data_IF_708646231584
#
_entry.id   IF_708646231584
#
_cell.length_a   1.000
_cell.length_b   1.000
_cell.length_c   1.000
_cell.angle_alpha   90.00
_cell.angle_beta   90.00
_cell.angle_gamma   90.00
#
_symmetry.space_group_name_H-M   'P 1'
#
loop_
_entity.id
_entity.type
_entity.pdbx_description
1 polymer ?
#
# COMPACT_ATOMS: atom_id res chain seq x y z
N UNK A 1 31.02 20.57 0.99
CA UNK A 1 29.96 20.29 1.91
C UNK A 1 28.72 20.01 0.84
N UNK A 2 27.63 19.18 0.30
CA UNK A 2 26.88 18.96 -0.07
C UNK A 2 25.54 19.08 0.79
N UNK A 3 24.15 20.27 0.75
CA UNK A 3 23.59 20.35 1.44
C UNK A 3 22.09 20.01 0.83
N UNK A 4 21.52 19.02 1.83
CA UNK A 4 20.62 18.23 1.09
C UNK A 4 19.02 18.63 1.49
N UNK A 5 18.11 19.10 0.88
CA UNK A 5 16.85 19.12 1.83
C UNK A 5 15.93 17.54 1.24
N UNK A 6 15.41 17.26 2.72
CA UNK A 6 13.86 16.52 2.62
C UNK A 6 12.83 16.60 3.15
N UNK A 7 11.79 16.54 2.29
CA UNK A 7 10.79 17.57 2.10
C UNK A 7 9.60 16.41 2.44
N UNK A 8 8.98 16.20 3.52
CA UNK A 8 8.13 14.91 3.84
C UNK A 8 8.86 13.66 4.99
N UNK A 9 8.34 13.54 5.91
CA UNK A 9 8.90 12.83 6.82
C UNK A 9 8.17 11.66 6.99
N UNK A 10 7.28 10.98 6.37
CA UNK A 10 6.83 9.47 5.43
C UNK A 10 8.01 8.41 5.41
N UNK A 11 7.55 7.15 5.61
CA UNK A 11 8.59 6.37 5.47
C UNK A 11 9.24 6.81 4.19
N UNK A 12 9.08 7.19 2.98
CA UNK A 12 10.28 7.31 1.92
C UNK A 12 11.46 8.25 2.44
N UNK A 13 10.81 9.52 3.45
CA UNK A 13 11.65 10.49 3.73
C UNK A 13 12.38 10.23 4.61
N UNK A 14 12.32 9.78 5.48
CA UNK A 14 12.63 8.43 6.95
C UNK A 14 14.25 7.86 6.05
N UNK A 15 13.06 7.28 4.91
CA UNK A 15 14.22 6.27 4.42
C UNK A 15 15.60 6.88 3.87
N UNK A 16 15.40 7.82 2.75
CA UNK A 16 16.25 8.93 2.15
C UNK A 16 17.24 9.24 3.66
N UNK A 17 16.89 9.86 4.49
CA UNK A 17 17.27 10.40 5.68
C UNK A 17 18.25 9.29 6.01
N UNK A 18 17.81 8.50 6.69
CA UNK A 18 18.48 7.31 7.08
C UNK A 18 20.06 6.74 6.20
N UNK A 19 19.60 6.85 4.65
CA UNK A 19 20.86 6.28 3.78
C UNK A 19 21.95 7.46 3.52
N UNK A 20 21.66 8.76 4.00
CA UNK A 20 22.38 9.79 3.73
C UNK A 20 23.22 10.04 4.92
N UNK A 21 22.33 10.09 6.01
CA UNK A 21 23.02 9.46 7.26
C UNK A 21 24.24 8.62 7.61
N UNK A 22 24.08 7.13 6.76
CA UNK A 22 24.92 6.05 6.95
C UNK A 22 26.18 6.80 5.82
N UNK A 23 25.62 7.53 4.65
CA UNK A 23 26.63 8.33 4.11
C UNK A 23 27.98 8.89 4.11
N UNK A 24 26.97 9.56 5.22
CA UNK A 24 27.56 10.92 6.30
C UNK A 24 28.35 10.28 7.39
N UNK A 25 28.19 9.35 7.95
CA UNK A 25 28.68 8.69 8.94
C UNK A 25 29.75 7.60 7.87
N UNK A 26 29.58 7.49 7.34
CA UNK A 26 30.81 7.09 6.51
C UNK A 26 32.04 8.09 5.30
N UNK A 27 31.68 8.96 5.74
CA UNK A 27 32.89 10.22 5.91
C UNK A 27 32.51 10.77 4.38
N UNK A 28 31.21 11.15 3.60
CA UNK A 28 31.02 11.49 2.68
C UNK A 28 30.71 12.98 3.38
N UNK A 29 31.27 13.81 2.35
CA UNK A 29 30.76 15.34 2.50
C UNK A 29 29.65 16.17 2.51
N UNK A 30 28.47 15.68 2.95
CA UNK A 30 27.26 15.84 2.75
C UNK A 30 26.78 16.26 4.32
N UNK A 31 25.58 17.32 4.19
CA UNK A 31 24.18 17.47 5.11
C UNK A 31 23.08 17.19 4.80
N UNK A 32 22.47 16.85 5.40
CA UNK A 32 20.92 16.49 5.57
C UNK A 32 19.55 17.86 6.09
N UNK A 33 18.41 18.13 5.86
CA UNK A 33 17.83 18.72 7.02
C UNK A 33 16.51 17.57 6.45
N UNK A 34 15.83 17.18 6.94
CA UNK A 34 14.42 16.94 6.91
C UNK A 34 13.02 17.94 7.56
N UNK A 35 12.57 18.21 6.64
CA UNK A 35 11.25 19.30 6.94
C UNK A 35 9.43 18.43 7.05
N UNK A 36 9.04 18.44 8.36
CA UNK A 36 7.51 17.60 7.92
C UNK A 36 6.76 18.42 8.64
N UNK A 37 5.74 18.54 7.83
CA UNK A 37 4.17 19.48 8.29
C UNK A 37 3.67 19.54 9.69
N UNK A 38 3.77 17.90 10.19
CA UNK A 38 2.89 17.19 11.18
C UNK A 38 4.00 17.38 12.09
N UNK A 39 3.84 17.38 13.20
CA UNK A 39 4.56 17.72 14.97
C UNK A 39 4.89 15.62 14.78
N UNK A 40 4.60 15.13 13.94
CA UNK A 40 4.74 13.34 13.80
C UNK A 40 5.34 13.20 13.00
N UNK A 41 6.37 12.25 13.17
CA UNK A 41 7.08 11.60 11.67
C UNK A 41 6.69 10.12 11.64
N UNK A 42 6.94 9.41 10.27
CA UNK A 42 6.22 8.31 10.20
C UNK A 42 5.13 8.65 8.86
N UNK A 43 4.79 9.11 8.75
CA UNK A 43 3.63 9.19 7.99
C UNK A 43 2.15 8.27 8.48
N UNK A 44 1.65 7.72 7.33
CA UNK A 44 1.06 6.48 7.43
C UNK A 44 1.34 5.42 8.81
N UNK A 45 2.25 5.36 9.15
CA UNK A 45 2.95 4.14 9.77
C UNK A 45 2.86 5.04 11.53
N UNK A 46 1.67 3.89 11.90
CA UNK A 46 1.43 4.18 13.09
C UNK A 46 0.31 3.49 13.93
N UNK A 47 0.84 3.03 15.20
CA UNK A 47 0.70 2.15 15.99
C UNK A 47 0.16 2.52 17.27
N UNK A 48 -0.82 2.34 17.32
CA UNK A 48 -1.77 2.32 18.73
C UNK A 48 -2.28 1.64 19.49
N UNK A 49 -2.39 1.73 20.83
CA UNK A 49 -2.39 0.66 21.68
C UNK A 49 -4.16 0.70 22.92
N UNK A 50 -4.79 -0.43 23.09
CA UNK A 50 -5.40 -0.23 23.66
C UNK A 50 -6.53 -1.42 24.18
N UNK A 51 -6.85 -1.40 25.60
CA UNK A 51 -7.22 -2.66 26.19
C UNK A 51 -6.43 -3.91 26.32
N UNK A 52 -4.90 -3.67 25.83
CA UNK A 52 -3.67 -4.53 25.73
C UNK A 52 -3.49 -5.36 24.61
N UNK A 53 -4.40 -4.26 23.64
CA UNK A 53 -4.36 -4.48 22.17
C UNK A 53 -3.49 -3.77 21.17
N UNK A 54 -2.65 -4.09 20.17
CA UNK A 54 -1.63 -3.46 19.40
C UNK A 54 -2.84 -3.24 17.98
N UNK A 55 -2.55 -1.69 17.60
CA UNK A 55 -3.62 -1.18 16.53
C UNK A 55 -3.08 -0.46 15.70
N UNK A 56 -3.22 -0.95 14.48
CA UNK A 56 -2.18 -0.48 13.12
C UNK A 56 -3.11 0.63 12.95
N UNK A 57 -3.02 2.25 12.86
CA UNK A 57 -3.83 3.14 11.97
C UNK A 57 -3.98 2.55 10.51
N UNK A 58 -2.31 2.63 9.84
CA UNK A 58 -2.40 2.26 9.13
C UNK A 58 -1.74 0.65 8.62
N UNK A 59 -0.90 1.13 7.18
CA UNK A 59 -0.20 -0.41 7.20
C UNK A 59 -0.33 -1.25 8.13
N UNK A 60 -0.51 -2.15 7.88
CA UNK A 60 -0.22 -3.32 9.31
C UNK A 60 0.90 -4.13 8.71
N UNK A 61 1.16 -4.40 7.59
CA UNK A 61 1.93 -5.73 7.03
C UNK A 61 2.32 -5.25 5.78
N UNK A 62 3.77 -6.04 5.08
CA UNK A 62 4.31 -5.49 4.09
C UNK A 62 4.00 -6.92 3.42
N UNK A 63 4.60 -7.49 2.06
CA UNK A 63 4.43 -8.40 1.02
C UNK A 63 5.82 -8.65 1.35
N UNK A 64 6.01 -9.99 2.05
CA UNK A 64 6.93 -10.79 2.18
C UNK A 64 8.04 -10.50 0.98
N UNK A 65 7.24 -11.08 0.02
CA UNK A 65 8.57 -11.29 -1.55
C UNK A 65 9.11 -10.20 -1.71
N UNK A 66 9.03 -9.12 -1.35
CA UNK A 66 9.73 -7.49 -1.58
C UNK A 66 10.89 -7.41 0.12
N UNK A 67 11.87 -7.09 -0.92
CA UNK A 67 12.99 -7.39 -0.16
C UNK A 67 13.19 -6.11 1.11
N UNK A 68 13.07 -4.83 0.35
CA UNK A 68 13.49 -3.75 1.11
C UNK A 68 13.31 -3.76 2.58
N UNK A 69 11.75 -3.70 3.23
CA UNK A 69 11.60 -3.45 4.07
C UNK A 69 12.30 -4.73 5.02
N UNK A 70 12.43 -5.55 4.85
CA UNK A 70 13.44 -6.83 5.72
C UNK A 70 14.84 -6.33 5.66
N UNK A 71 15.07 -5.62 4.26
CA UNK A 71 16.22 -5.09 4.60
C UNK A 71 16.92 -4.58 5.63
N UNK A 72 15.86 -3.19 5.23
CA UNK A 72 16.20 -2.06 6.07
C UNK A 72 16.13 -2.35 7.88
N UNK A 73 15.70 -3.64 8.11
CA UNK A 73 14.91 -4.02 9.60
C UNK A 73 16.07 -4.85 9.87
N UNK A 74 17.15 -5.32 9.36
CA UNK A 74 18.55 -6.26 9.05
C UNK A 74 19.45 -4.95 9.18
N UNK A 75 19.49 -4.05 8.12
CA UNK A 75 20.29 -2.96 8.79
C UNK A 75 20.10 -1.82 9.59
N UNK A 76 18.79 -2.01 10.09
CA UNK A 76 18.42 -1.21 12.01
C UNK A 76 18.83 -2.34 13.14
N UNK A 77 18.98 -3.27 12.79
CA UNK A 77 19.09 -4.11 14.07
C UNK A 77 18.22 -5.04 14.44
N UNK A 78 16.62 -4.60 13.94
CA UNK A 78 15.19 -5.31 14.65
C UNK A 78 15.17 -6.41 13.69
N UNK A 79 15.81 -7.20 12.57
CA UNK A 79 15.24 -7.97 12.30
C UNK A 79 14.59 -9.46 12.98
N UNK A 80 15.34 -10.00 13.77
CA UNK A 80 14.72 -10.36 15.08
C UNK A 80 13.16 -9.78 15.13
N UNK A 81 12.58 -8.63 15.36
CA UNK A 81 11.40 -8.20 15.49
C UNK A 81 10.15 -8.60 14.22
N UNK A 82 10.61 -9.33 13.66
CA UNK A 82 10.17 -9.78 12.20
C UNK A 82 9.16 -10.81 12.83
N UNK A 83 7.95 -10.51 12.07
CA UNK A 83 6.82 -12.06 12.34
C UNK A 83 6.25 -12.09 11.26
N UNK A 84 5.62 -13.05 10.90
CA UNK A 84 4.85 -13.43 9.61
C UNK A 84 3.39 -13.73 9.93
N UNK A 85 2.34 -13.59 8.98
CA UNK A 85 1.15 -13.99 9.32
C UNK A 85 1.15 -15.42 9.80
N UNK A 86 -0.36 -15.76 10.12
CA UNK A 86 -0.66 -17.11 10.16
C UNK A 86 -1.23 -17.67 9.35
N UNK A 87 -0.35 -18.04 8.30
CA UNK A 87 -0.43 -18.59 7.18
C UNK A 87 -1.36 -20.16 7.29
N UNK A 88 -1.27 -20.47 8.30
CA UNK A 88 -2.23 -21.96 8.53
C UNK A 88 -3.05 -21.83 8.25
N UNK A 89 -4.25 -20.27 8.93
CA UNK A 89 -5.90 -20.29 9.14
C UNK A 89 -5.48 -19.06 7.69
N UNK A 90 -5.01 -18.88 6.75
CA UNK A 90 -5.27 -18.22 6.09
C UNK A 90 -6.64 -18.03 4.87
N UNK A 91 -7.59 -18.11 6.05
CA UNK A 91 -8.68 -18.25 4.93
C UNK A 91 -9.47 -16.42 4.71
N UNK A 92 -9.73 -16.52 3.37
CA UNK A 92 -10.98 -14.94 2.87
C UNK A 92 -12.28 -15.58 2.71
N UNK A 93 -12.78 -14.48 3.13
CA UNK A 93 -14.43 -14.85 2.67
C UNK A 93 -14.45 -13.72 1.89
N UNK A 94 -15.27 -13.86 0.40
CA UNK A 94 -16.37 -13.07 0.15
C UNK A 94 -17.85 -12.99 0.51
N UNK A 95 -18.04 -11.35 0.74
CA UNK A 95 -19.72 -11.55 0.74
C UNK A 95 -19.94 -11.88 -0.12
N UNK A 96 -21.83 -12.15 -0.10
CA UNK A 96 -21.96 -12.51 -1.67
C UNK A 96 -23.71 -12.99 -0.78
N UNK A 97 -24.56 -12.62 -1.26
CA UNK A 97 -26.04 -12.40 -1.14
C UNK A 97 -26.20 -12.52 0.85
N UNK A 98 -25.32 -11.60 1.55
CA UNK A 98 -25.28 -11.35 2.95
C UNK A 98 -24.47 -12.45 3.15
N UNK A 99 -24.29 -13.73 2.94
CA UNK A 99 -23.44 -14.65 3.45
C UNK A 99 -21.87 -14.41 3.13
N UNK A 100 -21.30 -14.89 3.86
CA UNK A 100 -19.73 -15.17 3.82
C UNK A 100 -19.10 -16.65 3.60
N UNK A 101 -18.73 -16.23 1.89
CA UNK A 101 -18.10 -17.84 1.08
C UNK A 101 -16.76 -17.52 1.07
N UNK A 102 -16.30 -18.53 1.73
CA UNK A 102 -14.71 -18.99 1.79
C UNK A 102 -14.41 -18.85 0.06
N UNK A 103 -12.93 -17.97 0.09
CA UNK A 103 -12.81 -18.11 -1.50
C UNK A 103 -11.82 -19.44 -1.32
N UNK A 104 -12.45 -20.45 -2.85
CA UNK A 104 -12.07 -21.93 -2.74
C UNK A 104 -10.63 -21.66 -2.77
N UNK A 105 -9.74 -23.19 -1.98
CA UNK A 105 -8.54 -23.50 -2.40
C UNK A 105 -8.00 -23.56 -3.48
N UNK A 106 -6.98 -23.49 -3.97
CA UNK A 106 -6.42 -22.99 -5.75
C UNK A 106 -7.20 -21.70 -6.63
N UNK A 107 -7.64 -20.88 -5.94
CA UNK A 107 -7.66 -19.99 -6.77
C UNK A 107 -6.60 -18.80 -6.01
N UNK A 108 -5.51 -18.48 -7.29
CA UNK A 108 -4.18 -17.37 -6.69
C UNK A 108 -4.66 -16.19 -6.92
N UNK A 109 -5.17 -15.45 -6.34
CA UNK A 109 -5.27 -14.01 -6.30
C UNK A 109 -7.03 -14.17 -7.15
N UNK A 110 -6.97 -13.89 -8.63
CA UNK A 110 -8.21 -14.49 -9.12
C UNK A 110 -7.95 -15.56 -10.51
N UNK A 111 -6.73 -15.76 -10.18
CA UNK A 111 -6.73 -17.40 -11.29
C UNK A 111 -6.63 -18.57 -10.69
N UNK A 112 -7.69 -19.44 -11.56
CA UNK A 112 -8.01 -20.88 -11.19
C UNK A 112 -6.34 -21.90 -11.61
N UNK A 113 -6.52 -22.36 -10.10
CA UNK A 113 -5.26 -22.90 -10.12
C UNK A 113 -5.28 -24.64 -9.95
N UNK A 114 -6.64 -25.00 -8.98
CA UNK A 114 -7.01 -26.02 -9.39
C UNK A 114 -8.22 -26.17 -9.31
N UNK A 115 -8.66 -27.10 -10.29
CA UNK A 115 -10.22 -27.03 -11.21
C UNK A 115 -11.67 -27.31 -10.09
N UNK A 116 -11.34 -28.61 -9.15
CA UNK A 116 -12.51 -29.08 -8.64
C UNK A 116 -12.45 -28.31 -7.32
N UNK A 117 -11.91 -27.49 -6.53
CA UNK A 117 -12.51 -26.22 -5.32
C UNK A 117 -13.00 -25.34 -5.91
N UNK A 118 -12.70 -25.25 -7.36
CA UNK A 118 -13.46 -23.98 -7.74
C UNK A 118 -14.85 -24.27 -8.75
N UNK A 119 -15.06 -25.45 -8.95
CA UNK A 119 -16.52 -25.78 -9.59
C UNK A 119 -17.41 -26.14 -8.40
N UNK A 120 -16.80 -26.52 -6.93
CA UNK A 120 -18.26 -27.12 -6.00
C UNK A 120 -18.14 -26.02 -5.24
N UNK A 121 -17.30 -24.48 -5.68
CA UNK A 121 -17.51 -23.23 -4.66
C UNK A 121 -18.99 -22.91 -4.90
N UNK A 122 -19.46 -22.19 -4.36
CA UNK A 122 -20.54 -21.17 -4.27
C UNK A 122 -19.94 -19.77 -4.91
N UNK A 123 -19.22 -19.50 -4.81
CA UNK A 123 -18.91 -18.23 -4.91
C UNK A 123 -19.30 -17.73 -6.49
N UNK A 124 -19.16 -18.49 -7.40
CA UNK A 124 -19.26 -18.13 -8.87
C UNK A 124 -20.49 -18.93 -9.48
N UNK A 125 -21.23 -18.62 -10.51
CA UNK A 125 -22.54 -19.16 -11.20
C UNK A 125 -21.54 -20.09 -12.51
N UNK A 126 -22.53 -20.43 -12.45
CA UNK A 126 -22.54 -22.01 -13.54
C UNK A 126 -21.51 -21.03 -14.85
N UNK A 127 -22.01 -19.88 -15.56
CA UNK A 127 -21.16 -19.07 -16.54
C UNK A 127 -20.19 -18.74 -16.46
N UNK A 128 -19.92 -18.57 -14.85
CA UNK A 128 -17.94 -18.30 -14.66
C UNK A 128 -17.25 -19.00 -14.74
N UNK A 129 -17.95 -20.28 -14.27
CA UNK A 129 -16.79 -21.54 -14.36
C UNK A 129 -17.14 -22.38 -15.87
N UNK A 130 -17.91 -21.81 -16.74
CA UNK A 130 -17.95 -22.51 -17.75
C UNK A 130 -16.57 -21.36 -18.46
N UNK A 131 -16.56 -19.88 -18.16
CA UNK A 131 -15.90 -19.05 -18.61
C UNK A 131 -14.30 -19.45 -18.47
N UNK A 132 -14.29 -19.77 -16.92
CA UNK A 132 -12.98 -19.88 -16.52
C UNK A 132 -12.35 -21.15 -17.32
N UNK A 133 -13.10 -22.26 -17.37
CA UNK A 133 -12.09 -23.56 -18.61
C UNK A 133 -12.15 -23.07 -19.85
N UNK A 134 -12.94 -22.15 -20.27
CA UNK A 134 -12.38 -21.72 -22.16
C UNK A 134 -11.23 -20.87 -21.94
N UNK A 135 -11.35 -20.25 -20.61
CA UNK A 135 -10.01 -19.46 -20.54
C UNK A 135 -8.60 -19.84 -20.46
N UNK A 136 -8.61 -21.48 -20.33
CA UNK A 136 -7.45 -22.46 -20.77
C UNK A 136 -6.97 -22.55 -22.14
N UNK A 137 -7.56 -22.03 -22.80
CA UNK A 137 -7.47 -22.25 -25.27
C UNK A 137 -6.97 -20.91 -25.05
N UNK A 138 -7.35 -20.08 -24.34
CA UNK A 138 -6.92 -18.55 -25.14
C UNK A 138 -5.64 -18.55 -25.47
N UNK A 139 -5.48 -18.16 -27.21
CA UNK A 139 -3.34 -17.75 -27.43
C UNK A 139 -3.44 -16.62 -26.87
N UNK A 140 -2.07 -16.85 -27.37
CA UNK A 140 -1.56 -15.69 -27.21
C UNK A 140 -1.25 -14.35 -27.69
N UNK A 141 -1.77 -13.44 -26.64
CA UNK A 141 -1.99 -11.94 -27.61
C UNK A 141 -1.15 -10.58 -27.04
N UNK A 142 -0.49 -10.43 -28.02
CA UNK A 142 0.15 -9.13 -27.33
C UNK A 142 0.01 -8.33 -27.10
N UNK A 143 0.80 -7.33 -26.30
CA UNK A 143 0.51 -6.49 -25.35
C UNK A 143 0.27 -5.66 -26.23
N UNK A 144 -0.78 -5.08 -26.54
CA UNK A 144 -1.88 -4.08 -27.56
C UNK A 144 -2.02 -2.32 -26.41
N UNK A 145 -0.71 -2.07 -26.25
CA UNK A 145 -0.87 -0.97 -25.10
C UNK A 145 -1.33 -1.27 -23.79
N UNK A 146 -1.58 -0.54 -23.07
CA UNK A 146 -2.09 -0.50 -21.20
C UNK A 146 -3.27 -0.33 -21.30
N UNK A 147 -4.07 -1.20 -20.61
CA UNK A 147 -5.15 -1.38 -20.29
C UNK A 147 -5.68 -1.17 -18.94
N UNK A 148 -7.11 -1.65 -18.83
CA UNK A 148 -7.68 -1.63 -16.99
C UNK A 148 -7.79 -3.09 -16.78
N UNK A 149 -7.53 -3.24 -15.61
CA UNK A 149 -7.61 -4.66 -14.62
C UNK A 149 -9.13 -5.40 -15.05
N UNK A 150 -9.88 -4.49 -15.15
CA UNK A 150 -11.42 -4.70 -15.06
C UNK A 150 -11.21 -4.89 -17.04
N UNK A 151 -10.96 -4.85 -18.05
CA UNK A 151 -10.78 -5.06 -19.16
C UNK A 151 -10.55 -6.23 -18.94
N UNK A 152 -9.28 -6.65 -18.77
CA UNK A 152 -8.31 -7.79 -18.38
C UNK A 152 -9.04 -8.65 -18.03
N UNK A 153 -9.72 -8.98 -16.85
CA UNK A 153 -10.56 -9.76 -15.92
C UNK A 153 -12.24 -9.78 -16.70
N UNK A 154 -12.19 -9.21 -17.31
CA UNK A 154 -13.48 -9.28 -17.98
C UNK A 154 -13.38 -10.37 -19.22
N UNK A 155 -12.19 -9.86 -19.83
CA UNK A 155 -12.26 -10.49 -20.84
C UNK A 155 -11.59 -11.99 -20.83
N UNK A 156 -10.82 -12.53 -19.54
CA UNK A 156 -10.72 -13.77 -18.91
C UNK A 156 -12.10 -14.65 -18.32
N UNK A 157 -12.19 -13.85 -17.35
CA UNK A 157 -13.22 -14.37 -16.54
C UNK A 157 -14.78 -13.82 -16.46
N UNK A 158 -15.02 -12.92 -17.03
CA UNK A 158 -16.24 -12.11 -17.16
C UNK A 158 -16.42 -10.89 -15.53
N UNK A 159 -17.66 -10.12 -15.93
CA UNK A 159 -18.12 -9.38 -14.76
C UNK A 159 -18.38 -10.16 -13.89
N UNK A 160 -18.81 -11.23 -13.03
CA UNK A 160 -18.98 -11.55 -11.97
C UNK A 160 -17.21 -11.81 -11.26
N UNK A 161 -16.38 -12.47 -11.70
CA UNK A 161 -15.04 -12.28 -11.20
C UNK A 161 -14.87 -11.08 -10.60
N UNK A 162 -14.76 -9.50 -12.19
CA UNK A 162 -14.86 -8.96 -11.56
C UNK A 162 -14.97 -8.51 -9.89
N UNK A 163 -16.85 -8.08 -9.83
CA UNK A 163 -17.44 -7.86 -8.80
C UNK A 163 -17.04 -8.57 -7.95
N UNK A 164 -17.33 -9.79 -8.10
CA UNK A 164 -16.89 -10.53 -6.54
C UNK A 164 -15.03 -11.20 -5.67
N UNK A 165 -14.32 -10.62 -6.70
CA UNK A 165 -13.07 -10.91 -6.70
C UNK A 165 -12.31 -9.65 -6.94
N UNK A 166 -11.92 -9.24 -7.98
CA UNK A 166 -10.78 -8.22 -8.47
C UNK A 166 -10.75 -7.43 -7.73
N UNK A 167 -12.36 -6.47 -7.93
CA UNK A 167 -12.52 -5.51 -7.74
C UNK A 167 -12.55 -5.11 -5.86
N UNK A 168 -13.27 -6.04 -5.64
CA UNK A 168 -12.52 -6.29 -3.89
C UNK A 168 -11.08 -6.44 -3.45
N UNK A 169 -10.62 -7.32 -4.22
CA UNK A 169 -9.14 -7.20 -3.40
C UNK A 169 -8.14 -6.02 -4.24
N UNK A 170 -8.43 -4.90 -5.42
CA UNK A 170 -8.01 -4.35 -5.54
C UNK A 170 -7.99 -3.22 -4.62
N UNK A 171 -9.42 -2.71 -3.94
CA UNK A 171 -9.59 -2.03 -3.56
C UNK A 171 -9.06 -2.18 -1.84
N UNK A 172 -9.06 -3.25 -1.52
CA UNK A 172 -8.31 -3.60 -0.29
C UNK A 172 -6.75 -3.00 0.24
N UNK A 173 -6.28 -2.64 -1.20
CA UNK A 173 -4.98 -2.67 -1.48
C UNK A 173 -4.18 -0.97 -2.11
N UNK A 174 -5.49 -0.83 -3.18
CA UNK A 174 -5.42 0.63 -3.45
C UNK A 174 -5.87 1.83 -3.07
N UNK A 175 -7.22 0.98 -2.48
CA UNK A 175 -8.51 2.10 -2.41
C UNK A 175 -8.80 2.24 -3.37
N UNK A 176 -8.56 1.76 -4.40
CA UNK A 176 -9.12 2.14 -6.00
C UNK A 176 -9.84 1.20 -6.40
N UNK A 177 -10.61 1.60 -7.96
CA UNK A 177 -11.40 0.88 -8.33
C UNK A 177 -10.72 -0.07 -9.30
N UNK A 178 -10.93 -1.26 -9.95
CA UNK A 178 -10.12 -2.23 -10.75
C UNK A 178 -10.85 -1.34 -12.32
N UNK A 179 -11.49 -0.61 -12.03
CA UNK A 179 -12.04 0.21 -13.22
C UNK A 179 -10.80 1.33 -13.79
N UNK A 180 -10.35 1.93 -12.78
CA UNK A 180 -9.34 3.18 -12.88
C UNK A 180 -8.08 2.69 -12.78
N UNK A 181 -7.39 1.48 -11.88
CA UNK A 181 -6.30 0.54 -12.38
C UNK A 181 -5.97 0.01 -13.22
N UNK A 182 -4.32 0.76 -13.98
CA UNK A 182 -3.78 0.10 -15.17
C UNK A 182 -2.79 -1.49 -14.77
N UNK A 183 -3.35 -2.45 -15.73
CA UNK A 183 -3.08 -3.79 -15.54
C UNK A 183 -1.04 -3.67 -15.05
N UNK A 184 -0.36 -2.74 -16.59
CA UNK A 184 0.72 -3.05 -16.83
C UNK A 184 1.70 -2.15 -15.44
N UNK A 185 1.03 -1.25 -14.33
CA UNK A 185 1.31 -0.70 -13.34
C UNK A 185 0.78 -1.80 -12.23
N UNK A 186 -0.33 -2.28 -11.96
CA UNK A 186 -0.66 -2.96 -10.75
C UNK A 186 -0.58 -4.81 -10.60
N UNK A 187 -0.63 -5.06 -12.25
CA UNK A 187 -0.47 -6.51 -12.12
C UNK A 187 0.59 -6.72 -13.74
N UNK A 188 1.46 -6.45 -13.36
CA UNK A 188 2.06 -6.44 -14.76
C UNK A 188 2.72 -7.98 -15.09
N UNK A 189 2.71 -8.77 -14.21
CA UNK A 189 2.93 -10.51 -14.31
C UNK A 189 1.56 -10.84 -15.13
N UNK A 190 0.73 -10.41 -15.01
CA UNK A 190 -0.13 -10.68 -15.48
C UNK A 190 -0.56 -10.17 -16.98
N UNK A 191 -0.20 -8.96 -17.28
CA UNK A 191 0.28 -8.88 -18.90
C UNK A 191 0.70 -9.78 -19.66
N UNK A 192 2.28 -10.36 -18.68
CA UNK A 192 3.61 -11.28 -19.34
C UNK A 192 2.88 -12.42 -19.28
N UNK A 193 1.91 -12.69 -18.67
CA UNK A 193 1.68 -14.03 -18.81
C UNK A 193 0.10 -14.20 -20.02
N UNK A 194 -0.77 -12.91 -20.39
CA UNK A 194 -1.71 -12.90 -21.57
C UNK A 194 -0.36 -13.12 -22.54
N UNK A 195 0.27 -12.17 -22.58
CA UNK A 195 1.11 -12.24 -24.03
C UNK A 195 2.11 -13.54 -24.18
N UNK A 196 2.67 -14.13 -23.41
CA UNK A 196 3.47 -15.19 -23.11
C UNK A 196 2.67 -16.73 -23.52
N UNK A 197 1.52 -16.41 -22.90
CA UNK A 197 0.67 -17.92 -22.58
C UNK A 197 -1.00 -17.62 -23.45
N UNK A 198 -1.26 -16.63 -23.81
CA UNK A 198 -2.81 -16.51 -23.37
C UNK A 198 -3.39 -16.31 -22.60
N UNK A 199 -3.01 -17.50 -21.62
CA UNK A 199 -4.38 -18.22 -20.49
C UNK A 199 -3.42 -17.90 -19.34
N UNK A 200 -3.76 -17.01 -18.42
CA UNK A 200 -3.65 -16.86 -17.17
C UNK A 200 -3.51 -17.41 -16.42
N UNK A 201 -4.42 -18.64 -16.54
CA UNK A 201 -4.19 -20.21 -15.70
C UNK A 201 -2.94 -20.82 -16.13
N UNK A 202 -2.45 -21.17 -17.42
CA UNK A 202 -1.40 -21.80 -17.94
C UNK A 202 -0.20 -20.83 -17.42
N UNK A 203 -0.32 -19.47 -17.72
CA UNK A 203 1.25 -18.47 -16.75
C UNK A 203 1.06 -18.98 -15.69
N UNK A 204 -0.22 -18.91 -14.67
CA UNK A 204 0.63 -19.26 -13.22
C UNK A 204 0.69 -20.23 -13.14
N UNK A 205 0.32 -21.34 -13.62
CA UNK A 205 0.87 -22.77 -13.39
C UNK A 205 2.64 -23.29 -13.99
N UNK A 206 2.81 -22.57 -14.92
CA UNK A 206 4.19 -22.46 -15.35
C UNK A 206 4.76 -21.69 -14.51
N UNK A 207 4.42 -20.54 -14.21
CA UNK A 207 5.21 -19.65 -12.56
C UNK A 207 5.17 -20.70 -11.61
N UNK A 208 4.08 -21.58 -11.07
CA UNK A 208 4.34 -22.34 -9.57
C UNK A 208 5.43 -23.60 -10.10
N UNK A 209 5.93 -24.14 -11.10
CA UNK A 209 6.21 -25.20 -11.60
C UNK A 209 7.65 -24.58 -11.26
N UNK A 210 8.18 -23.50 -11.94
CA UNK A 210 9.25 -22.61 -11.74
C UNK A 210 9.78 -22.68 -10.00
N UNK A 211 8.61 -22.42 -9.19
CA UNK A 211 8.82 -21.58 -8.08
C UNK A 211 9.02 -22.95 -7.55
N UNK A 212 8.34 -24.02 -7.55
CA UNK A 212 8.26 -25.75 -6.88
C UNK A 212 9.76 -26.31 -6.98
N UNK A 213 10.45 -26.02 -8.25
CA UNK A 213 11.90 -26.53 -8.49
C UNK A 213 12.77 -26.00 -7.60
N UNK A 214 12.37 -24.42 -6.83
CA UNK A 214 13.26 -23.78 -5.77
C UNK A 214 13.32 -24.56 -4.25
N UNK A 215 14.22 -24.88 -3.84
CA UNK A 215 14.27 -25.62 -2.21
C UNK A 215 13.86 -24.50 -1.67
N UNK A 216 13.83 -22.84 -1.30
CA UNK A 216 13.75 -21.97 -0.38
C UNK A 216 12.07 -22.75 0.37
N UNK A 217 12.48 -22.57 1.95
CA UNK A 217 11.18 -22.39 2.84
C UNK A 217 10.08 -21.65 2.26
N UNK A 218 8.79 -22.32 2.47
CA UNK A 218 7.63 -21.37 2.48
C UNK A 218 7.93 -19.92 3.17
N UNK A 219 7.49 -18.98 2.96
CA UNK A 219 7.41 -17.77 3.80
C UNK A 219 5.74 -17.47 3.66
N UNK A 220 6.10 -16.79 4.76
CA UNK A 220 4.58 -16.25 4.94
C UNK A 220 4.11 -15.36 3.74
N UNK A 221 3.15 -14.73 3.39
CA UNK A 221 2.99 -13.74 2.59
C UNK A 221 2.99 -12.89 3.03
N UNK A 222 2.53 -11.80 4.38
CA UNK A 222 2.73 -11.18 4.96
C UNK A 222 4.00 -10.99 6.11
N UNK A 223 4.45 -9.70 6.00
CA UNK A 223 5.26 -9.99 7.23
C UNK A 223 5.28 -8.62 7.83
N UNK A 224 5.62 -8.33 9.16
CA UNK A 224 4.92 -7.72 10.17
C UNK A 224 6.00 -7.27 11.23
N UNK A 225 6.02 -6.02 12.04
CA UNK A 225 7.11 -6.24 13.11
C UNK A 225 6.14 -6.24 14.44
N UNK A 226 6.79 -7.04 15.61
CA UNK A 226 6.41 -7.39 16.55
C UNK A 226 5.27 -6.00 17.48
N UNK A 227 6.18 -5.25 17.62
CA UNK A 227 5.56 -4.24 18.58
C UNK A 227 4.92 -3.40 17.58
N UNK A 228 4.77 -3.54 16.49
CA UNK A 228 3.72 -2.55 15.21
C UNK A 228 4.35 -1.79 14.14
N UNK A 229 4.30 -1.61 13.42
CA UNK A 229 4.73 -0.81 12.27
C UNK A 229 5.40 0.32 12.44
N UNK A 230 4.62 1.03 13.73
CA UNK A 230 5.53 2.16 14.25
C UNK A 230 7.14 1.72 14.53
N UNK A 231 6.70 0.50 15.04
CA UNK A 231 8.44 0.04 15.32
C UNK A 231 9.82 0.38 14.57
N UNK A 232 9.25 -0.15 13.20
CA UNK A 232 10.55 0.76 11.78
C UNK A 232 10.81 2.39 12.14
N UNK A 233 9.81 3.36 12.37
CA UNK A 233 10.00 4.05 11.99
C UNK A 233 10.88 4.76 13.38
N UNK A 234 10.55 3.62 14.24
CA UNK A 234 11.13 4.62 15.62
C UNK A 234 12.16 4.39 15.89
N UNK A 235 12.50 2.66 15.00
CA UNK A 235 14.21 2.66 15.20
C UNK A 235 14.99 3.19 13.99
N UNK A 236 14.29 3.80 12.90
CA UNK A 236 14.83 5.00 11.82
C UNK A 236 15.55 5.85 12.94
N UNK A 237 14.58 6.89 13.80
CA UNK A 237 14.51 7.94 14.35
C UNK A 237 15.85 7.81 15.21
N UNK A 238 15.67 6.43 16.03
CA UNK A 238 16.81 6.74 16.83
C UNK A 238 18.56 6.34 16.39
N UNK A 239 18.45 6.29 15.11
CA UNK A 239 19.97 6.20 14.25
C UNK A 239 20.19 7.83 13.88
N UNK A 240 18.84 8.73 13.94
CA UNK A 240 18.73 9.81 12.51
C UNK A 240 19.45 11.28 14.03
N UNK A 241 20.31 12.13 13.85
CA UNK A 241 20.56 13.30 14.49
C UNK A 241 19.24 14.03 15.03
N UNK A 242 18.63 14.27 15.78
CA UNK A 242 17.29 15.07 15.95
C UNK A 242 17.13 16.17 15.60
N UNK A 243 18.76 17.11 15.77
CA UNK A 243 18.96 18.44 15.62
C UNK A 243 18.48 18.71 13.93
N UNK A 244 18.59 17.60 12.83
CA UNK A 244 18.39 17.46 11.47
C UNK A 244 16.79 17.33 11.59
N UNK A 245 16.18 17.20 11.88
CA UNK A 245 14.63 16.80 12.21
C UNK A 245 13.46 17.89 12.59
N UNK A 246 13.12 18.27 11.45
CA UNK A 246 12.74 19.71 11.87
C UNK A 246 11.02 19.52 11.63
N UNK A 247 10.05 19.24 12.14
CA UNK A 247 8.66 18.52 12.42
C UNK A 247 7.86 19.97 12.47
N UNK A 248 7.03 20.15 12.19
CA UNK A 248 5.79 21.28 12.31
C UNK A 248 6.45 22.58 11.37
N UNK A 249 7.49 21.89 10.28
CA UNK A 249 7.84 23.05 9.42
C UNK A 249 6.93 22.81 8.41
N UNK A 250 6.43 23.56 7.50
CA UNK A 250 5.44 23.16 6.69
C UNK A 250 6.31 24.33 5.26
N UNK A 251 7.07 23.58 4.27
CA UNK A 251 7.79 23.86 3.56
C UNK A 251 5.95 24.37 2.43
N UNK A 252 6.81 25.67 1.94
CA UNK A 252 5.43 26.62 1.27
C UNK A 252 5.97 26.43 -0.40
N UNK A 253 7.15 26.12 -0.62
CA UNK A 253 7.67 26.84 -2.11
C UNK A 253 9.10 26.50 -2.25
N UNK A 254 9.19 25.97 -3.30
CA UNK A 254 10.74 25.96 -4.04
C UNK A 254 11.44 27.03 -5.04
N UNK A 255 12.14 27.58 -4.65
CA UNK A 255 12.76 28.09 -5.90
C UNK A 255 14.24 27.72 -6.89
N UNK A 256 14.40 27.90 -7.36
CA UNK A 256 15.78 27.73 -7.94
C UNK A 256 16.42 29.23 -7.99
N UNK A 257 17.64 28.91 -7.66
CA UNK A 257 18.95 29.75 -7.51
C UNK A 257 20.07 29.42 -8.23
N UNK A 258 20.59 29.80 -9.47
CA UNK A 258 21.49 29.39 -10.63
C UNK A 258 21.60 27.38 -10.01
N UNK A 259 22.24 27.11 -9.61
CA UNK A 259 22.50 26.01 -9.35
C UNK A 259 22.26 25.52 -8.36
N UNK A 260 21.72 26.13 -7.34
CA UNK A 260 21.12 25.79 -5.66
C UNK A 260 19.70 25.48 -6.04
N UNK A 261 19.45 25.28 -4.86
CA UNK A 261 17.48 25.20 -4.55
C UNK A 261 17.42 26.00 -3.43
N UNK A 262 16.15 26.83 -3.15
CA UNK A 262 16.02 28.04 -2.20
C UNK A 262 14.49 26.93 -1.80
N UNK A 263 14.44 26.96 -0.45
CA UNK A 263 13.66 26.01 0.44
C UNK A 263 13.23 27.07 1.00
N UNK A 264 11.64 27.38 0.67
CA UNK A 264 11.32 28.70 1.66
C UNK A 264 9.98 27.60 2.68
N UNK A 265 10.03 28.00 4.11
CA UNK A 265 9.64 27.50 4.99
C UNK A 265 9.12 28.29 5.58
N UNK A 266 7.56 28.17 6.01
CA UNK A 266 6.44 29.07 7.01
C UNK A 266 6.87 29.34 8.24
N UNK A 267 6.83 30.48 8.48
CA UNK A 267 7.74 31.19 9.58
C UNK A 267 8.93 30.96 9.89
N UNK A 268 9.44 30.50 8.81
CA UNK A 268 11.10 30.47 9.39
C UNK A 268 11.77 30.92 8.78
N UNK A 269 11.68 31.36 7.34
CA UNK A 269 12.30 31.69 6.49
C UNK A 269 12.80 31.01 4.97
N UNK A 270 13.74 30.89 4.87
CA UNK A 270 14.50 30.61 3.52
C UNK A 270 15.64 30.10 3.78
N UNK A 271 16.29 28.57 3.23
CA UNK A 271 17.34 28.26 3.55
C UNK A 271 17.96 27.59 2.14
N UNK A 272 19.46 27.69 1.67
CA UNK A 272 19.67 27.13 0.32
C UNK A 272 20.00 25.82 0.49
N UNK A 273 20.08 25.02 -0.57
CA UNK A 273 20.42 23.79 -0.61
C UNK A 273 20.71 23.52 -2.12
N UNK A 274 21.64 22.35 -2.16
CA UNK A 274 22.19 22.14 -3.54
C UNK A 274 21.48 21.16 -4.20
N UNK A 275 20.95 19.97 -3.31
CA UNK A 275 19.73 19.09 -3.18
C UNK A 275 18.12 19.08 -2.67
N UNK A 276 17.55 18.98 -3.32
CA UNK A 276 16.16 18.49 -2.63
C UNK A 276 15.43 17.10 -3.07
N UNK A 277 14.84 16.26 -2.12
CA UNK A 277 14.40 15.40 -2.47
C UNK A 277 12.90 15.68 -1.89
N UNK A 278 11.93 15.45 -3.21
CA UNK A 278 10.38 15.90 -2.42
C UNK A 278 10.07 14.20 -2.06
N UNK A 279 9.80 14.01 -0.95
CA UNK A 279 8.77 12.79 -0.40
C UNK A 279 7.91 12.90 -0.18
N UNK A 280 6.83 14.10 -0.62
CA UNK A 280 5.39 13.94 -0.18
C UNK A 280 4.70 13.30 -1.50
N UNK A 281 3.31 13.59 -0.85
CA UNK A 281 2.42 13.14 -2.25
C UNK A 281 2.30 13.80 -3.62
N UNK A 282 2.74 13.19 -4.58
CA UNK A 282 3.00 13.49 -6.22
C UNK A 282 1.85 14.95 -6.28
N UNK A 283 0.94 15.50 -6.10
CA UNK A 283 -0.12 16.14 -6.01
C UNK A 283 0.65 17.68 -5.14
N UNK A 284 1.22 17.32 -4.20
CA UNK A 284 1.86 18.36 -3.55
C UNK A 284 2.71 18.40 -3.68
N UNK A 285 3.90 17.70 -4.19
CA UNK A 285 5.16 17.60 -5.32
C UNK A 285 4.87 18.50 -6.48
N UNK A 286 3.82 18.08 -7.19
CA UNK A 286 3.31 19.27 -8.39
C UNK A 286 3.14 20.34 -7.80
N UNK A 287 2.50 21.08 -6.45
CA UNK A 287 2.25 22.35 -6.10
C UNK A 287 3.98 23.10 -6.11
N UNK A 288 4.35 22.39 -5.22
CA UNK A 288 6.26 22.81 -4.73
C UNK A 288 6.44 23.35 -6.15
N UNK A 289 5.99 22.54 -7.14
CA UNK A 289 7.21 22.69 -8.32
C UNK A 289 7.00 23.63 -9.58
N UNK A 290 5.31 24.05 -9.62
CA UNK A 290 4.47 24.85 -10.13
C UNK A 290 5.45 25.76 -10.91
N UNK A 291 5.89 26.75 -9.92
CA UNK A 291 6.46 28.07 -10.84
C UNK A 291 8.24 27.59 -11.22
N UNK A 292 8.82 26.65 -11.07
CA UNK A 292 9.96 26.17 -11.45
C UNK A 292 10.03 25.40 -12.86
N UNK A 293 9.09 24.17 -12.51
CA UNK A 293 8.95 23.64 -14.01
C UNK A 293 7.38 23.13 -14.01
N UNK A 294 6.56 24.15 -15.01
CA UNK A 294 4.64 23.60 -14.73
C UNK A 294 4.52 22.37 -15.34
N UNK A 295 5.13 22.06 -16.67
CA UNK A 295 4.74 20.62 -17.13
C UNK A 295 5.21 19.34 -16.13
N UNK A 296 6.08 19.22 -15.73
CA UNK A 296 6.25 18.27 -14.54
C UNK A 296 5.46 18.78 -12.94
N UNK A 297 4.91 19.79 -13.10
CA UNK A 297 4.20 19.76 -12.06
C UNK A 297 2.50 19.37 -12.87
N UNK A 298 2.22 20.13 -13.54
CA UNK A 298 0.95 19.06 -14.33
C UNK A 298 0.77 16.96 -14.17
N UNK A 299 2.40 16.87 -14.70
CA UNK A 299 2.34 15.61 -14.51
C UNK A 299 2.22 14.83 -13.39
N UNK A 300 2.91 15.37 -12.07
CA UNK A 300 2.55 14.83 -10.75
C UNK A 300 1.43 15.50 -10.07
N UNK A 301 0.38 16.36 -10.48
CA UNK A 301 -0.40 16.70 -9.87
C UNK A 301 -1.68 15.57 -10.62
N UNK A 302 -1.89 15.11 -11.85
CA UNK A 302 -2.04 14.17 -12.76
C UNK A 302 -2.16 12.86 -12.01
N UNK A 303 -0.97 12.95 -11.10
CA UNK A 303 -1.68 11.52 -10.14
C UNK A 303 -2.44 11.28 -8.97
N UNK A 304 -3.88 10.41 -8.95
CA UNK A 304 -4.44 10.90 -8.52
C UNK A 304 -4.26 9.70 -7.08
N UNK A 305 -5.08 10.31 -5.90
CA UNK A 305 -5.26 9.64 -4.60
C UNK A 305 -6.25 9.44 -4.14
N UNK A 306 -6.48 8.47 -3.53
CA UNK A 306 -7.97 8.03 -3.26
C UNK A 306 -7.61 8.25 -1.43
N UNK A 307 -8.31 8.09 -0.98
CA UNK A 307 -8.99 8.34 0.60
C UNK A 307 -9.59 7.41 1.66
N UNK A 308 -9.05 6.77 2.56
CA UNK A 308 -9.63 5.67 3.52
C UNK A 308 -9.76 5.68 4.72
N UNK A 309 -10.81 5.17 5.65
CA UNK A 309 -10.64 4.91 6.60
C UNK A 309 -10.77 3.34 7.31
N UNK A 310 -9.82 3.79 8.17
CA UNK A 310 -9.87 2.51 8.89
C UNK A 310 -10.22 2.78 10.23
N UNK A 311 -11.46 1.84 10.42
CA UNK A 311 -12.09 1.46 12.03
C UNK A 311 -11.76 0.00 12.85
N UNK A 312 -10.90 0.09 13.65
CA UNK A 312 -10.73 -1.01 14.26
C UNK A 312 -11.20 -0.84 15.85
N UNK A 313 -12.04 -2.18 16.22
CA UNK A 313 -12.60 -2.34 17.02
C UNK A 313 -12.34 -3.33 18.03
N UNK A 314 -12.31 -3.50 18.94
CA UNK A 314 -12.05 -4.32 20.17
C UNK A 314 -13.19 -4.92 21.35
N UNK A 315 -13.39 -6.03 20.54
CA UNK A 315 -14.27 -7.02 21.71
C UNK A 315 -13.97 -8.09 22.72
N UNK A 316 -14.36 -8.55 23.82
CA UNK A 316 -14.23 -9.66 24.40
C UNK A 316 -14.46 -10.87 23.15
N UNK A 317 -13.06 -11.88 23.77
CA UNK A 317 -13.73 -13.28 22.52
C UNK A 317 -14.69 -14.23 23.09
N UNK A 318 -15.04 -14.17 24.12
CA UNK A 318 -15.99 -14.69 24.98
C UNK A 318 -17.66 -14.73 24.34
N UNK A 319 -18.27 -15.38 24.16
CA UNK A 319 -19.15 -15.92 23.46
C UNK A 319 -19.10 -15.19 22.04
N UNK A 320 -18.43 -14.83 21.46
CA UNK A 320 -18.39 -14.37 19.84
C UNK A 320 -17.81 -15.87 18.68
N UNK A 321 -18.91 -15.76 17.95
CA UNK A 321 -18.79 -16.86 16.87
C UNK A 321 -18.39 -16.11 15.54
N UNK A 322 -17.09 -15.89 15.57
CA UNK A 322 -16.34 -15.22 14.15
C UNK A 322 -15.88 -16.39 13.64
N UNK A 323 -15.61 -16.86 12.11
CA UNK A 323 -15.29 -17.33 10.79
C UNK A 323 -13.79 -17.42 11.27
N UNK A 324 -13.22 -18.76 11.58
CA UNK A 324 -11.75 -18.39 11.30
C UNK A 324 -11.76 -17.74 9.80
N UNK A 325 -9.76 -17.46 10.01
CA UNK A 325 -9.22 -17.14 9.00
C UNK A 325 -9.04 -15.95 8.79
N UNK A 326 -8.73 -14.69 7.71
CA UNK A 326 -7.84 -13.63 8.35
C UNK A 326 -9.09 -12.32 8.39
N UNK A 327 -10.53 -12.77 7.55
CA UNK A 327 -11.42 -11.88 7.23
C UNK A 327 -12.08 -12.00 6.25
N UNK A 328 -12.91 -11.24 5.89
CA UNK A 328 -13.60 -10.83 4.42
C UNK A 328 -13.89 -9.99 3.71
N UNK A 329 -13.76 -9.81 2.34
CA UNK A 329 -13.81 -9.04 1.69
C UNK A 329 -15.47 -8.48 1.17
N UNK A 330 -16.01 -7.15 1.15
CA UNK A 330 -17.60 -6.85 0.73
C UNK A 330 -17.33 -6.29 -1.02
N UNK A 331 -17.95 -7.20 -1.64
CA UNK A 331 -18.43 -6.63 -3.46
C UNK A 331 -19.44 -5.67 -3.48
N UNK A 332 -19.07 -4.82 -4.14
CA UNK A 332 -20.33 -3.14 -4.12
C UNK A 332 -21.50 -4.27 -4.54
N UNK A 333 -21.75 -4.92 -5.06
CA UNK A 333 -22.84 -5.91 -5.16
C UNK A 333 -23.84 -5.90 -4.54
N UNK A 334 -23.34 -5.99 -2.86
CA UNK A 334 -23.29 -6.21 -1.50
C UNK A 334 -24.39 -5.03 -1.18
N UNK A 335 -24.16 -3.68 -1.47
CA UNK A 335 -24.61 -2.08 -1.22
C UNK A 335 -24.04 -1.83 0.52
N UNK A 336 -23.02 -2.45 0.78
CA UNK A 336 -22.00 -2.30 2.16
C UNK A 336 -21.09 -1.11 2.15
N UNK A 337 -21.07 0.01 3.25
CA UNK A 337 -19.66 0.69 3.09
C UNK A 337 -18.50 0.32 3.21
N UNK A 338 -18.69 -0.61 4.15
CA UNK A 338 -16.79 -1.84 4.64
C UNK A 338 -16.88 -2.43 3.35
N UNK A 339 -15.91 -2.46 2.61
CA UNK A 339 -14.73 -3.07 1.74
C UNK A 339 -13.89 -4.17 2.16
N UNK A 340 -13.80 -3.91 3.30
CA UNK A 340 -13.34 -5.24 3.92
C UNK A 340 -13.25 -5.23 5.45
N UNK A 341 -12.75 -6.52 6.43
CA UNK A 341 -12.86 -6.70 7.35
C UNK A 341 -12.18 -7.60 7.60
N UNK A 342 -10.56 -7.25 8.52
CA UNK A 342 -9.29 -8.08 9.00
C UNK A 342 -10.03 -8.85 10.31
N UNK A 343 -9.85 -10.18 10.34
CA UNK A 343 -9.72 -10.46 11.62
C UNK A 343 -8.00 -10.68 12.24
N UNK A 344 -7.73 -9.79 13.02
CA UNK A 344 -5.98 -9.17 12.98
C UNK A 344 -6.01 -9.95 14.17
N UNK A 345 -6.78 -10.60 15.38
CA UNK A 345 -6.64 -11.89 16.18
C UNK A 345 -5.88 -12.98 15.74
N UNK A 346 -7.01 -13.52 14.57
CA UNK A 346 -6.23 -14.74 13.96
C UNK A 346 -5.43 -14.69 12.97
N UNK A 347 -4.85 -13.53 11.79
CA UNK A 347 -3.97 -12.95 11.18
C UNK A 347 -2.76 -12.39 11.51
N UNK A 348 -2.34 -12.01 12.94
CA UNK A 348 -1.65 -11.67 13.69
C UNK A 348 -1.90 -11.88 15.27
N UNK A 349 -1.59 -13.02 15.70
CA UNK A 349 -2.25 -13.91 17.05
C UNK A 349 -1.78 -12.91 18.46
N UNK A 350 -0.42 -12.52 18.19
CA UNK A 350 -0.07 -12.01 19.09
C UNK A 350 -0.38 -9.98 18.84
N UNK A 351 -0.80 -9.47 18.09
CA UNK A 351 -1.93 -8.53 18.34
C UNK A 351 -2.86 -8.20 19.40
N UNK A 352 -3.57 -9.31 19.72
CA UNK A 352 -4.57 -9.17 21.12
C UNK A 352 -4.07 -10.48 22.04
N UNK A 353 -4.56 -9.75 23.14
CA UNK A 353 -4.70 -11.04 24.34
C UNK A 353 -5.52 -12.07 23.69
N UNK A 354 -5.29 -13.30 24.77
CA UNK A 354 -6.18 -14.70 24.12
C UNK A 354 -7.55 -14.71 24.33
N UNK A 355 -7.90 -13.44 25.33
CA UNK A 355 -9.26 -13.10 25.39
C UNK A 355 -10.12 -12.37 25.09
N UNK A 356 -9.42 -11.46 23.77
CA UNK A 356 -9.24 -10.33 22.83
C UNK A 356 -9.84 -10.82 21.67
N UNK A 357 -10.99 -10.19 21.04
CA UNK A 357 -10.87 -10.19 19.40
C UNK A 357 -10.80 -9.25 19.02
N UNK A 358 -10.02 -8.89 17.70
CA UNK A 358 -9.75 -7.50 17.59
C UNK A 358 -9.93 -7.83 15.76
N UNK A 359 -10.78 -6.77 15.56
CA UNK A 359 -11.84 -6.21 13.90
C UNK A 359 -11.36 -5.03 13.71
N UNK A 360 -10.64 -5.31 12.19
CA UNK A 360 -10.42 -4.24 11.46
C UNK A 360 -10.58 -4.00 10.32
N UNK A 361 -12.27 -3.02 9.74
CA UNK A 361 -12.71 -2.79 9.28
C UNK A 361 -12.49 -1.37 8.28
N UNK A 362 -12.77 -1.49 6.84
CA UNK A 362 -12.04 -0.52 6.05
C UNK A 362 -13.20 0.05 5.13
N UNK A 363 -13.34 1.15 4.96
CA UNK A 363 -14.25 2.27 4.45
C UNK A 363 -13.88 3.53 3.55
N UNK A 364 -14.29 3.80 2.60
CA UNK A 364 -14.09 5.12 1.67
C UNK A 364 -13.38 4.66 0.17
N UNK A 365 -12.27 4.97 -0.33
CA UNK A 365 -12.17 4.36 -1.04
C UNK A 365 -12.20 5.57 -2.26
N UNK A 366 -12.25 5.53 -3.37
CA UNK A 366 -12.58 7.00 -4.46
C UNK A 366 -14.09 6.98 -5.03
N UNK A 367 -14.44 6.05 -4.20
CA UNK A 367 -16.44 6.33 -4.56
C UNK A 367 -17.03 6.46 -3.12
N UNK A 368 -16.25 6.65 -2.00
CA UNK A 368 -17.51 6.86 -0.48
C UNK A 368 -16.01 7.87 -0.09
N UNK A 369 -15.73 9.11 -0.48
CA UNK A 369 -14.89 10.42 0.05
C UNK A 369 -15.66 11.24 1.08
N UNK A 370 -17.07 11.20 0.99
CA UNK A 370 -17.74 11.80 2.02
C UNK A 370 -17.76 11.54 3.26
N UNK A 371 -17.43 10.16 3.66
CA UNK A 371 -17.25 9.48 5.09
C UNK A 371 -15.76 10.07 5.91
N UNK A 372 -14.94 10.51 5.03
CA UNK A 372 -14.13 11.75 5.50
C UNK A 372 -14.58 12.66 6.20
N UNK A 373 -15.66 13.27 5.81
CA UNK A 373 -16.39 14.31 6.94
C UNK A 373 -17.12 13.81 7.54
N UNK A 374 -17.55 12.79 7.96
CA UNK A 374 -18.24 11.99 9.00
C UNK A 374 -18.17 12.61 10.27
N UNK A 375 -18.69 12.82 11.54
CA UNK A 375 -18.50 12.31 12.90
C UNK A 375 -17.60 11.08 13.16
N UNK A 376 -17.05 10.75 14.08
CA UNK A 376 -16.51 9.59 14.38
C UNK A 376 -17.63 8.23 14.86
N UNK A 377 -18.94 8.89 15.85
CA UNK A 377 -19.81 8.42 16.04
C UNK A 377 -20.69 7.48 14.63
N UNK A 378 -20.94 8.63 13.76
CA UNK A 378 -21.66 8.11 12.82
C UNK A 378 -20.44 6.94 12.01
N UNK A 379 -19.16 6.77 11.56
CA UNK A 379 -18.60 6.03 11.22
C UNK A 379 -18.63 4.57 12.35
N UNK A 380 -18.07 4.78 13.14
CA UNK A 380 -18.67 3.57 14.05
C UNK A 380 -20.01 3.13 14.06
N UNK A 381 -21.21 3.43 14.27
CA UNK A 381 -22.63 3.25 13.89
C UNK A 381 -22.79 2.47 12.65
N UNK A 382 -22.51 2.96 11.74
CA UNK A 382 -22.22 2.23 10.42
C UNK A 382 -21.77 0.94 10.62
N UNK A 383 -20.69 1.11 10.65
CA UNK A 383 -19.70 -0.21 10.92
C UNK A 383 -20.02 -1.31 11.74
N UNK A 384 -20.55 -0.94 12.89
CA UNK A 384 -21.39 -1.92 13.63
C UNK A 384 -22.89 -2.69 13.75
N UNK A 385 -23.53 -1.27 12.79
CA UNK A 385 -24.73 -2.40 11.85
C UNK A 385 -24.08 -2.85 11.68
N UNK A 386 -23.53 -3.02 9.97
CA UNK A 386 -22.72 -3.80 9.14
C UNK A 386 -22.24 -5.19 9.64
N UNK A 387 -21.40 -5.16 10.44
CA UNK A 387 -20.65 -6.06 11.39
C UNK A 387 -21.66 -7.30 12.26
N UNK A 388 -23.24 -6.48 12.27
CA UNK A 388 -24.15 -6.68 13.11
C UNK A 388 -25.35 -8.14 12.01
N UNK A 389 -25.11 -6.96 10.59
CA UNK A 389 -26.07 -7.74 9.37
C UNK A 389 -24.75 -9.03 8.47
N UNK A 390 -23.90 -8.60 9.10
CA UNK A 390 -22.55 -9.94 8.30
C UNK A 390 -21.99 -11.13 9.15
N UNK A 391 -21.48 -10.50 10.31
CA UNK A 391 -21.64 -11.56 11.58
C UNK A 391 -22.26 -11.59 12.46
N UNK A 392 -23.27 -11.83 12.24
CA UNK A 392 -24.25 -11.38 13.59
C UNK A 392 -23.60 -10.76 14.84
N UNK A 393 -22.77 -10.37 15.00
CA UNK A 393 -22.15 -9.44 15.76
C UNK A 393 -23.13 -8.53 16.70
N UNK A 394 -23.81 -8.67 17.79
CA UNK A 394 -24.67 -7.80 18.61
C UNK A 394 -23.83 -7.17 19.73
N UNK A 395 -22.53 -8.11 20.23
CA UNK A 395 -21.89 -7.70 21.68
C UNK A 395 -21.36 -5.86 21.45
N UNK A 396 -21.23 -5.08 22.17
CA UNK A 396 -21.00 -3.90 22.80
C UNK A 396 -19.30 -4.17 22.45
N UNK A 397 -18.53 -3.18 21.68
CA UNK A 397 -16.83 -3.23 21.84
C UNK A 397 -16.50 -2.65 22.91
N UNK A 398 -15.56 -2.81 23.59
CA UNK A 398 -14.53 -2.57 24.11
C UNK A 398 -14.03 -1.05 23.90
N UNK A 399 -13.60 -0.81 23.04
CA UNK A 399 -12.88 0.20 22.33
C UNK A 399 -13.31 0.36 20.90
N UNK A 400 -13.24 1.82 20.53
CA UNK A 400 -13.18 2.11 18.95
C UNK A 400 -12.60 2.66 18.75
N UNK A 401 -11.35 2.72 17.64
CA UNK A 401 -10.65 3.75 17.24
C UNK A 401 -10.99 4.00 15.59
N UNK A 402 -11.05 5.32 14.97
CA UNK A 402 -11.23 5.89 13.62
C UNK A 402 -9.93 6.43 13.11
N UNK A 403 -9.55 5.71 11.97
CA UNK A 403 -8.43 6.55 11.72
C UNK A 403 -8.91 7.15 10.00
N UNK A 404 -8.11 8.38 10.12
CA UNK A 404 -9.11 8.92 8.64
C UNK A 404 -7.45 9.21 7.82
N UNK A 405 -7.70 8.75 6.58
CA UNK A 405 -5.88 8.99 5.55
C UNK A 405 -6.78 9.81 4.47
N UNK A 406 -6.19 10.93 4.22
CA UNK A 406 -7.21 11.50 3.23
C UNK A 406 -5.86 11.97 2.10
N UNK A 407 -6.39 11.20 0.75
CA UNK A 407 -5.08 11.27 -0.19
C UNK A 407 -3.57 10.49 0.14
N UNK A 408 -3.80 9.36 0.80
CA UNK A 408 -3.12 8.37 1.05
C UNK A 408 -2.53 7.48 0.48
N UNK A 409 -3.43 7.12 -0.92
CA UNK A 409 -3.69 5.74 -1.53
C UNK A 409 -3.11 5.94 -3.02
N UNK A 410 -2.20 6.11 -3.61
CA UNK A 410 -1.93 6.70 -5.10
C UNK A 410 -2.46 5.80 -6.23
N UNK A 411 -3.42 6.30 -6.98
CA UNK A 411 -4.11 5.30 -8.35
C UNK A 411 -3.33 5.05 -9.19
N UNK A 412 -2.69 4.23 -9.58
CA UNK A 412 -1.73 3.64 -10.74
C UNK A 412 -3.07 3.47 -11.94
N UNK A 413 -3.24 5.09 -12.94
CA UNK A 413 -4.22 4.54 -14.16
C UNK A 413 -3.72 3.70 -15.29
N UNK A 414 -4.36 4.03 -15.59
CA UNK A 414 -3.88 3.68 -17.53
C UNK A 414 -3.28 4.71 -18.14
N UNK A 415 -1.53 4.25 -18.79
CA UNK A 415 -1.05 5.57 -18.78
C UNK A 415 0.08 5.75 -17.86
N UNK A 416 -0.24 5.32 -16.34
CA UNK A 416 0.52 5.62 -15.52
C UNK A 416 2.23 5.46 -15.52
N UNK A 417 2.66 4.68 -16.07
CA UNK A 417 4.20 4.01 -16.88
C UNK A 417 4.42 5.32 -17.62
N UNK A 418 3.77 5.48 -18.34
CA UNK A 418 4.10 6.78 -19.52
C UNK A 418 4.23 7.64 -19.01
N UNK A 419 3.70 8.78 -17.85
CA UNK A 419 3.59 9.26 -17.35
C UNK A 419 4.91 9.10 -16.69
N UNK A 420 5.44 8.10 -15.88
CA UNK A 420 6.32 8.28 -15.16
C UNK A 420 7.75 8.57 -15.66
N UNK A 421 7.44 8.10 -17.06
CA UNK A 421 8.14 8.44 -18.25
C UNK A 421 8.91 10.16 -18.72
N UNK A 422 7.58 10.30 -18.45
CA UNK A 422 7.59 11.87 -18.75
C UNK A 422 7.73 12.68 -17.67
N UNK A 423 7.54 12.01 -16.35
CA UNK A 423 7.92 13.02 -15.04
C UNK A 423 9.69 12.94 -14.77
N UNK A 424 10.20 11.18 -15.28
CA UNK A 424 11.66 11.06 -15.41
C UNK A 424 12.18 12.46 -16.36
N UNK A 425 12.27 12.42 -17.27
CA UNK A 425 12.55 12.85 -18.64
C UNK A 425 12.56 14.72 -18.20
N UNK A 426 11.35 15.05 -17.86
CA UNK A 426 11.09 16.38 -16.89
C UNK A 426 12.40 16.89 -15.46
N UNK A 427 12.37 15.68 -14.87
CA UNK A 427 12.85 15.93 -13.33
C UNK A 427 14.29 15.69 -14.00
N UNK A 428 14.58 15.16 -14.95
CA UNK A 428 16.46 15.20 -15.70
C UNK A 428 16.87 16.68 -15.39
N UNK A 429 16.25 17.41 -16.42
CA UNK A 429 16.25 19.25 -16.61
C UNK A 429 16.34 19.96 -15.25
N UNK A 430 16.20 19.32 -14.24
CA UNK A 430 16.51 19.70 -13.23
C UNK A 430 17.37 19.30 -11.79
N UNK A 431 18.83 19.47 -11.92
CA UNK A 431 19.73 19.28 -11.25
C UNK A 431 19.55 19.51 -9.89
N UNK A 432 19.79 18.41 -9.01
CA UNK A 432 19.64 18.18 -7.86
C UNK A 432 18.01 17.87 -6.90
N UNK A 433 16.98 17.60 -8.16
CA UNK A 433 15.91 17.31 -7.43
C UNK A 433 15.72 15.69 -7.73
N UNK A 434 14.70 15.33 -6.50
CA UNK A 434 14.92 14.11 -6.73
C UNK A 434 13.61 13.54 -6.10
N UNK A 435 12.88 12.70 -6.25
CA UNK A 435 11.37 12.44 -5.96
C UNK A 435 11.24 10.90 -5.46
N UNK A 436 10.79 11.00 -4.23
CA UNK A 436 10.38 9.54 -3.68
C UNK A 436 8.54 9.37 -3.32
N UNK A 437 8.51 8.49 -2.81
CA UNK A 437 7.00 7.73 -2.45
C UNK A 437 6.31 7.25 -3.12
N UNK A 438 4.78 6.83 -2.56
CA UNK A 438 3.62 5.91 -3.27
C UNK A 438 3.37 6.52 -4.38
N UNK A 439 3.62 7.67 -5.14
CA UNK A 439 2.86 8.11 -6.44
C UNK A 439 3.27 7.32 -7.59
N UNK A 440 4.81 6.87 -7.31
CA UNK A 440 6.08 6.43 -8.60
C UNK A 440 5.36 4.88 -8.66
N UNK A 441 6.35 4.25 -8.15
CA UNK A 441 6.68 2.89 -8.33
C UNK A 441 6.92 1.98 -7.34
N UNK A 442 5.44 1.75 -6.86
CA UNK A 442 4.90 1.10 -5.59
C UNK A 442 4.19 1.72 -4.68
N UNK A 443 3.29 1.25 -4.54
CA UNK A 443 2.69 2.23 -2.94
C UNK A 443 2.93 1.26 -1.64
N UNK A 444 3.87 0.15 -1.48
CA UNK A 444 3.44 -0.56 -0.42
C UNK A 444 4.88 -0.19 0.20
N UNK A 445 4.95 -0.38 1.54
CA UNK A 445 5.93 0.29 2.50
C UNK A 445 7.47 -0.90 1.75
N UNK A 446 7.45 -1.34 1.77
CA UNK A 446 8.88 -1.95 0.98
C UNK A 446 9.41 -0.79 -0.34
N UNK A 447 8.35 -0.51 -1.07
CA UNK A 447 8.56 0.30 -2.18
C UNK A 447 8.85 1.87 -1.86
N UNK A 448 7.79 2.21 -0.81
CA UNK A 448 8.23 3.41 -0.38
C UNK A 448 9.75 3.59 -0.07
N UNK A 449 10.47 2.63 0.84
CA UNK A 449 12.12 2.50 1.39
C UNK A 449 12.63 2.44 0.62
N UNK A 450 11.99 1.69 -0.56
CA UNK A 450 13.39 1.65 -1.84
C UNK A 450 13.18 2.82 -2.80
N UNK A 451 12.55 3.84 -2.80
CA UNK A 451 11.66 5.09 -3.55
C UNK A 451 12.91 6.27 -3.26
N UNK A 452 12.71 5.84 -1.27
CA UNK A 452 13.63 6.65 -0.40
C UNK A 452 15.13 6.66 -0.70
N UNK A 453 15.35 4.95 -0.63
CA UNK A 453 16.89 4.77 -0.97
C UNK A 453 17.26 5.36 -2.57
N UNK A 454 16.49 5.22 -3.15
CA UNK A 454 17.03 5.19 -4.55
C UNK A 454 17.81 6.81 -4.95
N UNK A 455 16.19 7.82 -3.61
CA UNK A 455 16.46 9.53 -4.06
C UNK A 455 17.26 9.78 -3.45
N UNK A 456 17.75 9.41 -2.23
CA UNK A 456 19.17 10.03 -1.30
C UNK A 456 20.51 9.37 -2.25
N UNK A 457 20.54 8.56 -2.27
CA UNK A 457 21.92 8.13 -3.84
C UNK A 457 21.73 8.99 -4.65
N UNK A 458 20.70 9.34 -5.45
CA UNK A 458 20.50 10.29 -6.56
C UNK A 458 20.76 11.90 -5.72
N UNK A 459 20.33 11.91 -4.53
CA UNK A 459 20.80 13.43 -4.34
C UNK A 459 21.96 13.90 -4.04
N UNK A 460 22.80 12.25 -3.42
CA UNK A 460 23.77 12.46 -3.02
C UNK A 460 25.17 12.72 -4.05
N UNK A 461 24.63 12.25 -5.58
CA UNK A 461 25.80 12.32 -6.53
C UNK A 461 26.15 10.79 -6.55
N UNK A 462 25.62 10.07 -6.23
CA UNK A 462 25.99 8.85 -6.39
C UNK A 462 25.36 7.85 -7.71
N UNK A 463 26.05 7.52 -8.33
CA UNK A 463 25.55 6.27 -9.69
C UNK A 463 24.46 5.56 -9.30
N UNK A 464 23.63 5.71 -9.39
CA UNK A 464 22.42 4.53 -9.11
C UNK A 464 22.53 3.04 -9.55
N UNK A 465 22.97 2.60 -8.76
CA UNK A 465 23.32 0.90 -9.73
C UNK A 465 21.95 0.69 -10.04
N UNK A 466 21.33 0.59 -11.35
CA UNK A 466 20.29 -0.19 -11.96
C UNK A 466 19.65 -1.52 -11.51
#
# INVERSE_FOLDING_TARGET
>A
MRRIAIIGGGISGLSAAFYLEQQRRAGAPLEYVLFELTPRLGGSLQTDRADGCLIEAGPDSFLTEKPWAADLCRELGIAGQLIGSNDADRKTYILVKGRLVPIPDGLMFMVPTRILPVVFSPLFSLGTKVRMAREWFHPPRPAAGDETVVALVQRHYGPEMVDRLADPLLSGVYGGEASGLSVRAVLPRFAEMEAKHGSLGRGMLAARKRMASSKAPPRPLFTSLKDGMQQLVDSILARLPQELLRTGNTVRELRREGSSWLVVVENTGSERFDSVIVATPAPVAGALLASIQAELARELSAIAYSSSVTVTLGYERAGLRLPPGFGFLGPRSEGKRMLACTFVHNKFPHRAPRDRALLRCFLGGARDEEILGWPQQQIEAVVRKELRDILWLTAQPLFCRVYKWKGAMAQYGVGHLERLERIERLRQQLPGLALAGNGYRGIGVPDCIRSGKDAAMAAAGAEVCA
#
